data_IF_750724202091
#
_entry.id   IF_750724202091
#
_cell.length_a   1.000
_cell.length_b   1.000
_cell.length_c   1.000
_cell.angle_alpha   90.00
_cell.angle_beta   90.00
_cell.angle_gamma   90.00
#
_symmetry.space_group_name_H-M   'P 1'
#
loop_
_entity.id
_entity.type
_entity.pdbx_description
1 polymer ?
#
# COMPACT_ATOMS: atom_id res chain seq x y z
N UNK A 1 12.84 12.33 -7.18
CA UNK A 1 14.49 12.96 -7.79
C UNK A 1 14.87 12.95 -6.94
N UNK A 2 14.84 12.06 -5.56
CA UNK A 2 16.33 11.97 -4.97
C UNK A 2 16.59 10.03 -5.31
N UNK A 3 15.90 9.67 -5.82
CA UNK A 3 16.20 7.99 -6.01
C UNK A 3 17.00 8.49 -7.70
N UNK A 4 16.42 9.19 -8.39
CA UNK A 4 17.04 9.34 -9.76
C UNK A 4 18.51 9.98 -9.30
N UNK A 5 18.88 10.96 -8.45
CA UNK A 5 20.08 11.77 -8.17
C UNK A 5 20.99 10.17 -7.73
N UNK A 6 20.62 9.11 -6.70
CA UNK A 6 21.39 7.84 -6.33
C UNK A 6 21.72 7.11 -7.37
N UNK A 7 20.96 7.14 -8.79
CA UNK A 7 21.11 6.32 -9.40
C UNK A 7 22.29 7.15 -10.61
N UNK A 8 22.17 8.11 -10.46
CA UNK A 8 23.08 9.07 -11.76
C UNK A 8 24.40 9.29 -10.67
N UNK A 9 24.49 8.99 -9.76
CA UNK A 9 25.45 9.51 -8.43
C UNK A 9 26.33 8.07 -8.30
N UNK A 10 25.68 6.71 -8.84
CA UNK A 10 26.18 5.23 -8.45
C UNK A 10 26.01 5.32 -6.54
N UNK A 11 25.25 6.04 -6.00
CA UNK A 11 25.09 5.86 -4.78
C UNK A 11 24.19 5.03 -4.38
N UNK A 12 24.94 4.47 -3.31
CA UNK A 12 24.03 2.43 -3.15
C UNK A 12 23.63 3.52 -1.64
N UNK A 13 22.45 3.74 -1.31
CA UNK A 13 21.58 4.40 0.01
C UNK A 13 21.62 3.06 0.74
N UNK A 14 21.57 3.36 2.08
CA UNK A 14 21.20 2.30 3.57
C UNK A 14 20.03 1.84 3.37
N UNK A 15 19.70 0.74 3.83
CA UNK A 15 18.22 0.24 3.72
C UNK A 15 17.25 1.20 4.38
N UNK A 16 17.69 2.11 5.31
CA UNK A 16 16.79 3.51 6.19
C UNK A 16 16.67 4.36 5.14
N UNK A 17 17.83 4.55 4.88
CA UNK A 17 17.60 5.81 3.65
C UNK A 17 16.61 5.76 2.52
N UNK A 18 17.19 4.33 2.11
CA UNK A 18 16.06 4.09 0.97
C UNK A 18 14.74 3.54 1.36
N UNK A 19 14.25 3.16 2.51
CA UNK A 19 12.75 3.13 3.07
C UNK A 19 12.56 4.44 2.95
N UNK A 20 12.92 5.30 3.74
CA UNK A 20 12.06 6.78 4.16
C UNK A 20 12.33 7.75 2.51
N UNK A 21 12.77 7.88 1.32
CA UNK A 21 11.95 8.38 0.61
C UNK A 21 11.42 7.11 -0.57
N UNK A 22 11.64 6.27 -0.15
CA UNK A 22 10.51 5.08 -1.25
C UNK A 22 9.22 4.84 -0.26
N UNK A 23 9.09 4.99 0.57
CA UNK A 23 7.59 5.55 1.16
C UNK A 23 6.79 6.44 0.58
N UNK A 24 7.46 7.39 0.27
CA UNK A 24 6.75 8.32 -0.21
C UNK A 24 7.17 8.73 -2.00
N UNK A 25 8.13 7.74 -2.54
CA UNK A 25 7.86 7.46 -4.22
C UNK A 25 7.55 6.73 -4.64
N UNK A 26 6.48 5.10 -3.70
CA UNK A 26 5.65 4.60 -3.91
C UNK A 26 4.39 4.54 -4.38
N UNK A 27 3.89 6.05 -4.27
CA UNK A 27 2.54 6.39 -4.71
C UNK A 27 1.42 5.97 -3.65
N UNK A 28 1.46 5.08 -2.68
CA UNK A 28 0.68 4.67 -1.68
C UNK A 28 -0.11 5.79 -0.89
N UNK A 29 0.47 6.25 -0.20
CA UNK A 29 0.23 7.46 0.52
C UNK A 29 -0.26 8.64 -0.41
N UNK A 30 -0.19 8.81 -1.56
CA UNK A 30 -1.79 9.65 -2.57
C UNK A 30 -2.48 8.69 -2.98
N UNK A 31 -2.32 7.48 -3.19
CA UNK A 31 -3.28 6.10 -3.61
C UNK A 31 -4.58 6.52 -2.59
N UNK A 32 -3.74 6.33 -1.09
CA UNK A 32 -4.69 6.19 0.09
C UNK A 32 -5.82 7.67 0.42
N UNK A 33 -4.88 8.96 0.92
CA UNK A 33 -5.47 10.23 0.32
C UNK A 33 -6.30 10.22 -0.85
N UNK A 34 -6.41 9.84 -2.00
CA UNK A 34 -7.33 10.03 -3.08
C UNK A 34 -8.71 9.76 -3.08
N UNK A 35 -8.38 8.22 -2.34
CA UNK A 35 -9.39 7.16 -2.69
C UNK A 35 -9.95 7.77 -1.28
N UNK A 36 -9.84 8.47 -0.22
CA UNK A 36 -11.09 9.39 0.83
C UNK A 36 -11.74 10.34 0.08
N UNK A 37 -11.20 10.90 -0.91
CA UNK A 37 -12.16 11.78 -2.05
C UNK A 37 -13.37 11.52 -2.29
N UNK A 38 -13.20 10.01 -2.75
CA UNK A 38 -14.35 9.29 -3.31
C UNK A 38 -15.56 8.82 -2.53
N UNK A 39 -15.45 9.76 -1.05
CA UNK A 39 -16.19 8.69 0.04
C UNK A 39 -17.21 9.54 0.32
N UNK A 40 -17.54 10.86 -0.27
CA UNK A 40 -18.88 11.87 -0.19
C UNK A 40 -18.21 12.68 1.35
N UNK A 41 -19.37 12.98 1.84
CA UNK A 41 -19.92 13.66 2.80
C UNK A 41 -19.06 13.25 4.30
N UNK A 42 -18.75 11.95 4.46
CA UNK A 42 -17.88 11.50 5.40
C UNK A 42 -16.43 11.81 5.27
N UNK A 43 -16.02 12.09 4.39
CA UNK A 43 -14.50 12.46 4.16
C UNK A 43 -14.23 14.20 4.60
N UNK A 44 -14.02 14.06 5.61
CA UNK A 44 -13.74 15.84 6.38
C UNK A 44 -12.49 16.17 6.16
N UNK A 45 -12.20 16.77 6.41
CA UNK A 45 -10.52 17.81 6.91
C UNK A 45 -9.48 16.98 7.63
N UNK A 46 -10.76 16.69 8.73
CA UNK A 46 -10.14 15.85 10.03
C UNK A 46 -9.37 14.46 9.79
N UNK A 47 -10.20 13.65 8.48
CA UNK A 47 -10.00 12.32 8.04
C UNK A 47 -8.55 12.63 7.23
N UNK A 48 -8.33 13.62 6.42
CA UNK A 48 -7.16 13.90 5.80
C UNK A 48 -5.95 14.53 6.76
N UNK A 49 -5.90 15.52 7.97
CA UNK A 49 -5.42 15.67 8.52
C UNK A 49 -4.58 14.34 9.38
N UNK A 50 -5.65 13.09 9.33
CA UNK A 50 -5.57 11.88 9.90
C UNK A 50 -4.40 11.23 9.27
N UNK A 51 -4.91 10.85 8.63
CA UNK A 51 -3.89 9.84 7.16
C UNK A 51 -2.60 10.56 6.84
N UNK A 52 -2.54 12.41 6.60
CA UNK A 52 -1.16 12.88 6.52
C UNK A 52 0.00 12.86 7.19
N UNK A 53 -0.68 12.74 8.88
CA UNK A 53 -0.21 12.81 10.10
C UNK A 53 0.76 11.55 10.57
N UNK A 54 1.27 11.04 9.49
CA UNK A 54 1.91 9.72 9.23
C UNK A 54 1.50 8.66 10.20
N UNK A 55 0.34 8.29 10.74
CA UNK A 55 -0.25 7.29 11.23
C UNK A 55 0.63 5.92 11.10
N UNK A 56 0.99 5.34 12.20
CA UNK A 56 2.28 3.95 12.64
C UNK A 56 1.10 2.81 11.28
N UNK A 57 -0.22 2.99 11.23
CA UNK A 57 -0.73 2.23 10.18
C UNK A 57 -0.56 2.48 9.05
N UNK A 58 -0.70 3.60 8.50
CA UNK A 58 -0.41 4.43 7.24
C UNK A 58 1.25 3.79 6.64
N UNK A 59 2.12 4.62 7.55
CA UNK A 59 3.78 3.78 7.91
C UNK A 59 3.71 2.58 7.61
N UNK A 60 2.93 1.53 8.15
CA UNK A 60 2.89 -0.45 8.51
C UNK A 60 2.40 -0.18 6.93
N UNK A 61 1.37 0.61 6.47
CA UNK A 61 0.66 -0.37 5.32
C UNK A 61 1.43 0.25 3.46
N UNK A 62 1.94 1.18 4.32
CA UNK A 62 3.42 2.03 3.13
C UNK A 62 4.23 0.90 2.64
N UNK A 63 4.65 0.64 4.39
CA UNK A 63 5.91 -0.35 4.28
C UNK A 63 5.82 -1.53 3.40
N UNK A 64 4.42 -2.15 4.08
CA UNK A 64 4.49 -3.40 3.18
C UNK A 64 3.97 -3.41 1.90
N UNK A 65 3.60 -2.47 1.22
CA UNK A 65 3.28 -2.50 -0.26
C UNK A 65 4.07 -1.99 -0.99
N UNK A 66 4.65 -1.40 -0.66
CA UNK A 66 6.22 -0.67 -0.94
C UNK A 66 7.34 -2.32 -1.51
N UNK A 67 7.27 -3.26 0.00
CA UNK A 67 8.87 -4.37 0.04
C UNK A 67 7.75 -5.46 -0.99
N UNK A 68 6.49 -5.71 -0.88
CA UNK A 68 5.90 -6.54 -1.74
C UNK A 68 5.91 -6.01 -2.81
N UNK A 69 5.80 -4.59 -3.48
CA UNK A 69 6.31 -4.47 -4.68
C UNK A 69 8.12 -4.94 -5.28
N UNK A 70 8.82 -4.12 -4.41
CA UNK A 70 9.82 -4.32 -4.27
C UNK A 70 10.78 -5.70 -4.97
N UNK A 71 9.84 -6.84 -4.84
CA UNK A 71 9.77 -8.37 -4.69
C UNK A 71 10.58 -9.00 -3.12
N UNK A 72 10.04 -9.08 -2.61
CA UNK A 72 9.67 -9.81 -1.27
C UNK A 72 11.52 -9.88 -0.78
N UNK A 73 11.93 -9.20 -0.97
CA UNK A 73 13.45 -8.55 -0.73
C UNK A 73 14.01 -8.99 1.01
N UNK A 74 12.65 -9.03 2.10
CA UNK A 74 12.62 -8.86 3.20
C UNK A 74 11.75 -9.06 4.05
N UNK A 75 11.57 -10.46 4.22
CA UNK A 75 10.52 -11.35 4.29
C UNK A 75 10.14 -10.82 6.07
N UNK A 76 11.06 -10.52 6.77
CA UNK A 76 11.02 -10.36 8.33
C UNK A 76 9.96 -8.78 8.09
N UNK A 77 10.61 -7.84 7.60
CA UNK A 77 10.14 -6.33 7.48
C UNK A 77 8.82 -6.70 7.05
N UNK A 78 8.14 -7.21 5.98
CA UNK A 78 6.93 -7.28 5.87
C UNK A 78 6.25 -8.32 6.62
N UNK A 79 6.69 -8.96 7.42
CA UNK A 79 5.60 -10.25 8.31
C UNK A 79 5.48 -9.09 9.66
N UNK A 80 6.58 -7.92 10.04
CA UNK A 80 6.13 -6.83 10.95
C UNK A 80 5.23 -6.06 10.63
N UNK A 81 5.29 -5.38 9.32
CA UNK A 81 4.19 -4.71 8.93
C UNK A 81 3.06 -5.39 8.58
N UNK A 82 2.85 -6.02 8.41
CA UNK A 82 1.32 -7.44 8.38
C UNK A 82 0.84 -6.90 9.83
N UNK A 83 1.82 -7.46 10.80
CA UNK A 83 1.45 -7.22 11.97
C UNK A 83 1.07 -5.92 12.93
N UNK A 84 1.74 -5.14 12.44
CA UNK A 84 1.51 -3.48 12.89
C UNK A 84 0.32 -3.13 12.32
N UNK A 85 -0.29 -3.59 10.89
CA UNK A 85 -1.41 -3.07 10.41
C UNK A 85 -2.33 -4.12 11.10
N UNK A 86 -2.23 -4.92 11.36
CA UNK A 86 -3.42 -5.78 12.34
C UNK A 86 -3.51 -5.38 13.71
N UNK A 87 -2.48 -5.16 14.32
CA UNK A 87 -2.83 -4.35 15.69
C UNK A 87 -3.37 -3.11 15.71
N UNK A 88 -3.27 -1.87 14.68
CA UNK A 88 -3.75 -0.61 14.05
C UNK A 88 -5.25 -0.82 14.05
N UNK A 89 -5.43 -2.06 13.18
CA UNK A 89 -6.73 -2.11 13.01
C UNK A 89 -7.53 -2.99 14.38
N UNK A 90 -7.03 -2.97 15.30
CA UNK A 90 -7.45 -3.89 16.47
C UNK A 90 -7.84 -2.14 17.22
N UNK A 91 -7.21 -1.50 17.31
CA UNK A 91 -6.85 -0.18 17.94
C UNK A 91 -7.86 0.38 18.20
N UNK A 92 -8.56 1.13 19.32
CA UNK A 92 -9.56 2.10 19.34
C UNK A 92 -9.19 3.15 18.22
N UNK A 93 -9.69 3.63 17.35
CA UNK A 93 -9.28 4.99 16.64
C UNK A 93 -10.15 5.88 16.89
N UNK A 94 -10.08 7.52 16.66
CA UNK A 94 -10.52 8.43 16.50
C UNK A 94 -11.61 8.83 14.93
N UNK A 95 -11.57 7.55 14.02
CA UNK A 95 -11.54 7.41 12.30
C UNK A 95 -12.57 6.78 12.72
N UNK A 96 -13.85 6.90 11.51
CA UNK A 96 -14.96 5.99 11.56
C UNK A 96 -13.84 4.15 10.61
N UNK A 97 -14.73 3.64 10.75
CA UNK A 97 -13.94 1.98 10.25
C UNK A 97 -13.80 1.69 8.73
N UNK A 98 -15.38 3.14 7.94
CA UNK A 98 -14.82 2.52 6.27
C UNK A 98 -13.35 3.02 6.06
N UNK A 99 -12.77 4.44 6.52
CA UNK A 99 -11.03 5.15 6.29
C UNK A 99 -10.24 3.76 6.87
N UNK A 100 -10.33 3.18 7.56
CA UNK A 100 -9.43 2.10 8.50
C UNK A 100 -9.21 0.73 7.40
N UNK A 101 -10.33 0.39 7.15
CA UNK A 101 -10.96 -0.63 5.95
C UNK A 101 -10.40 -0.58 4.60
N UNK A 102 -10.68 0.90 4.28
CA UNK A 102 -9.55 1.16 2.97
C UNK A 102 -8.54 1.20 2.79
N UNK A 103 -7.60 1.61 3.88
CA UNK A 103 -5.98 1.47 4.00
C UNK A 103 -5.72 0.20 4.01
N UNK A 104 -6.65 -0.80 5.24
CA UNK A 104 -6.38 -2.26 4.96
C UNK A 104 -6.39 -2.85 3.64
N UNK A 105 -7.67 -2.84 2.86
CA UNK A 105 -7.46 -3.44 1.64
C UNK A 105 -6.75 -2.87 0.45
N UNK A 106 -6.23 -1.68 0.74
CA UNK A 106 -5.34 -1.33 -0.53
C UNK A 106 -4.06 -2.22 0.16
N UNK A 107 -3.62 -2.17 1.34
CA UNK A 107 -2.40 -3.05 1.40
C UNK A 107 -2.85 -4.55 1.17
N UNK A 108 -3.79 -5.50 1.32
CA UNK A 108 -4.57 -6.40 0.86
C UNK A 108 -4.18 -6.42 -0.80
N UNK A 109 -4.69 -5.34 -1.24
CA UNK A 109 -4.35 -5.30 -2.78
C UNK A 109 -2.93 -5.15 -3.03
N UNK A 110 -2.38 -4.49 -2.55
CA UNK A 110 -0.76 -5.37 -2.83
C UNK A 110 0.10 -6.28 -2.61
N UNK A 111 -0.54 -7.30 -1.60
CA UNK A 111 -0.82 -9.04 -1.58
C UNK A 111 -0.94 -10.11 -2.84
N UNK A 112 -1.85 -9.00 -3.54
CA UNK A 112 -2.56 -10.07 -4.67
C UNK A 112 -1.95 -9.66 -5.45
N UNK A 113 -1.43 -8.39 -5.73
CA UNK A 113 -0.77 -8.30 -6.99
C UNK A 113 0.82 -8.40 -7.21
N UNK A 114 1.28 -8.63 -6.17
CA UNK A 114 2.45 -8.64 -6.00
C UNK A 114 3.51 -9.73 -5.20
N UNK A 115 2.11 -10.78 -5.53
CA UNK A 115 2.43 -12.36 -4.49
C UNK A 115 3.58 -13.03 -5.58
N UNK A 116 4.71 -13.16 -4.79
CA UNK A 116 5.61 -14.69 -5.51
C UNK A 116 6.02 -13.48 -7.27
N UNK A 117 5.60 -12.65 -7.50
CA UNK A 117 6.20 -11.91 -8.40
C UNK A 117 5.41 -10.36 -8.87
N UNK A 118 6.10 -9.97 -9.60
CA UNK A 118 5.66 -8.60 -10.47
C UNK A 118 4.05 -8.72 -10.95
N UNK A 119 3.14 -9.04 -10.54
CA UNK A 119 1.95 -9.17 -11.61
C UNK A 119 0.84 -7.99 -12.11
N UNK A 120 1.75 -6.78 -11.72
CA UNK A 120 1.10 -5.46 -12.57
C UNK A 120 1.75 -5.10 -13.64
N UNK A 121 2.85 -5.15 -13.53
CA UNK A 121 3.74 -5.28 -14.97
C UNK A 121 3.52 -6.27 -16.14
N UNK A 122 3.48 -7.51 -15.12
CA UNK A 122 3.27 -9.12 -16.15
C UNK A 122 2.03 -9.15 -15.59
N UNK A 123 0.99 -8.77 -16.65
CA UNK A 123 -0.38 -9.22 -16.12
C UNK A 123 -0.89 -10.40 -16.60
N UNK A 124 -0.19 -10.53 -17.83
CA UNK A 124 -0.99 -12.16 -18.39
C UNK A 124 -1.27 -13.20 -17.53
N UNK A 125 -0.20 -13.31 -16.65
CA UNK A 125 -0.53 -14.11 -15.45
C UNK A 125 -1.71 -14.33 -14.83
N UNK A 126 -2.21 -14.28 -13.42
CA UNK A 126 -3.21 -14.39 -12.23
C UNK A 126 -3.74 -13.24 -12.38
N UNK A 127 -3.19 -11.96 -12.62
CA UNK A 127 -4.17 -10.72 -12.18
C UNK A 127 -5.34 -10.84 -13.92
N UNK A 128 -4.78 -11.36 -15.00
CA UNK A 128 -5.86 -11.27 -16.18
C UNK A 128 -6.87 -12.34 -15.92
N UNK A 129 -6.24 -13.61 -15.01
CA UNK A 129 -7.01 -14.12 -14.37
C UNK A 129 -8.48 -13.92 -13.71
N UNK A 130 -7.93 -12.69 -12.49
CA UNK A 130 -8.93 -12.62 -11.50
C UNK A 130 -9.46 -11.18 -12.23
N UNK A 131 -9.15 -10.22 -13.54
CA UNK A 131 -9.36 -9.47 -13.80
C UNK A 131 -10.95 -10.24 -15.12
N UNK A 132 -10.49 -11.44 -15.16
CA UNK A 132 -11.80 -11.95 -15.95
C UNK A 132 -12.83 -12.54 -15.67
N UNK A 133 -12.61 -13.17 -13.86
CA UNK A 133 -13.50 -13.61 -12.86
C UNK A 133 -14.35 -12.21 -12.44
N UNK A 134 -13.69 -11.50 -12.16
CA UNK A 134 -14.58 -10.29 -11.81
C UNK A 134 -15.03 -9.74 -12.56
N UNK A 135 -14.60 -9.10 -13.50
CA UNK A 135 -15.36 -7.69 -14.76
C UNK A 135 -15.95 -8.47 -16.05
N UNK A 136 -15.46 -9.90 -16.63
CA UNK A 136 -15.89 -10.56 -17.54
C UNK A 136 -16.83 -11.63 -17.38
N UNK A 137 -16.31 -12.85 -17.03
CA UNK A 137 -17.31 -14.37 -16.87
C UNK A 137 -18.45 -13.76 -15.84
N UNK A 138 -19.92 -13.88 -15.34
CA UNK A 138 -20.52 -14.00 -14.67
C UNK A 138 -20.41 -14.98 -13.66
N UNK A 139 -21.34 -14.70 -12.91
CA UNK A 139 -21.30 -16.23 -12.01
C UNK A 139 -22.52 -17.36 -12.45
N UNK A 140 -21.62 -18.85 -12.33
CA UNK A 140 -22.78 -19.24 -12.63
C UNK A 140 -24.09 -19.77 -11.87
N UNK A 141 -25.35 -19.76 -12.85
CA UNK A 141 -26.43 -19.40 -12.29
C UNK A 141 -27.17 -21.44 -12.08
#
# INVERSE_FOLDING_TARGET
MTEARWLNCKYIPTTEEYINISLVSSGYPLLMTTSYIGMGEIATEKIFKWVTNESKFVKASTTFARLMDDIVSNERIITNAWKDINEECLRPTKVAKPFVMRILNLARFADVIYKGQDNFTHADGVTKTYIQALFVDPVPT
#
